data_IF_322649110299
#
_entry.id   IF_322649110299
#
_cell.length_a   1.000
_cell.length_b   1.000
_cell.length_c   1.000
_cell.angle_alpha   90.00
_cell.angle_beta   90.00
_cell.angle_gamma   90.00
#
_symmetry.space_group_name_H-M   'P 1'
#
loop_
_entity.id
_entity.type
_entity.pdbx_description
1 polymer ?
#
# COMPACT_ATOMS: atom_id res chain seq x y z
N UNK A 1 9.98 -5.70 -15.89
CA UNK A 1 9.77 -5.25 -14.13
C UNK A 1 8.58 -5.46 -13.81
N UNK A 2 8.08 -5.64 -13.10
CA UNK A 2 6.66 -5.25 -12.53
C UNK A 2 6.52 -4.45 -11.12
N UNK A 3 5.95 -3.48 -11.59
CA UNK A 3 5.95 -2.33 -10.32
C UNK A 3 4.81 -2.84 -9.79
N UNK A 4 4.96 -2.58 -8.48
CA UNK A 4 4.15 -2.51 -6.92
C UNK A 4 3.70 -1.34 -6.01
N UNK A 5 2.72 -1.33 -5.36
CA UNK A 5 2.12 -0.20 -4.63
C UNK A 5 3.52 0.50 -3.81
N UNK A 6 3.75 -0.74 -3.65
CA UNK A 6 5.02 -0.55 -2.13
C UNK A 6 6.49 0.32 -3.11
N UNK A 7 6.42 -0.10 -3.88
CA UNK A 7 7.41 0.09 -5.12
C UNK A 7 7.39 1.63 -4.96
N UNK A 8 6.10 2.45 -5.79
CA UNK A 8 5.90 3.21 -5.44
C UNK A 8 5.70 4.27 -4.30
N UNK A 9 5.30 3.87 -3.18
CA UNK A 9 5.64 4.35 -2.05
C UNK A 9 7.09 4.54 -1.50
N UNK A 10 8.01 3.78 -2.23
CA UNK A 10 9.62 3.66 -1.71
C UNK A 10 10.40 4.74 -2.70
N UNK A 11 9.62 5.17 -3.52
CA UNK A 11 10.18 5.77 -4.87
C UNK A 11 10.29 7.37 -3.77
N UNK A 12 8.92 7.53 -3.46
CA UNK A 12 9.03 9.15 -2.52
C UNK A 12 9.25 8.99 -1.08
N UNK A 13 9.61 7.38 -0.64
CA UNK A 13 10.56 7.98 0.32
C UNK A 13 11.63 8.03 0.51
N UNK A 14 12.33 7.17 -0.27
CA UNK A 14 14.03 7.30 -0.28
C UNK A 14 14.05 5.91 -1.57
N UNK A 15 14.70 6.32 -2.63
CA UNK A 15 15.19 5.40 -3.65
C UNK A 15 16.44 4.50 -3.45
N UNK A 16 17.17 4.70 -2.44
CA UNK A 16 17.95 4.00 -2.07
C UNK A 16 17.26 2.51 -0.92
N UNK A 17 16.15 2.82 -0.49
CA UNK A 17 15.41 1.61 0.09
C UNK A 17 14.45 0.80 -1.20
N UNK A 18 14.39 1.98 -2.03
CA UNK A 18 13.57 1.08 -3.38
C UNK A 18 14.77 -0.19 -3.90
N UNK A 19 15.93 0.35 -4.35
CA UNK A 19 16.24 -0.26 -4.56
C UNK A 19 17.13 -1.75 -3.69
N UNK A 20 17.64 -1.55 -2.61
CA UNK A 20 17.36 -2.29 -1.70
C UNK A 20 16.49 -3.46 -1.42
N UNK A 21 15.35 -2.71 -1.46
CA UNK A 21 13.77 -3.68 -1.31
C UNK A 21 13.69 -4.81 -2.68
N UNK A 22 13.99 -3.95 -4.30
CA UNK A 22 14.53 -4.63 -5.33
C UNK A 22 15.29 -5.67 -5.37
N UNK A 23 16.24 -5.37 -4.88
CA UNK A 23 17.69 -6.59 -4.60
C UNK A 23 17.37 -7.53 -3.27
N UNK A 24 15.96 -7.56 -2.71
CA UNK A 24 15.63 -8.40 -1.23
C UNK A 24 16.28 -8.00 -0.42
N UNK A 25 17.20 -7.18 -0.56
CA UNK A 25 17.97 -6.44 0.72
C UNK A 25 17.26 -5.57 2.06
N UNK A 26 16.65 -6.63 2.97
CA UNK A 26 15.77 -6.06 3.82
C UNK A 26 16.72 -6.03 5.37
N UNK A 27 16.47 -4.58 6.24
CA UNK A 27 16.87 -4.75 7.41
C UNK A 27 16.00 -4.42 8.66
N UNK A 28 14.58 -4.40 8.30
CA UNK A 28 13.58 -4.07 8.67
C UNK A 28 12.49 -4.86 9.85
N UNK A 29 13.09 -6.49 9.29
CA UNK A 29 12.48 -7.29 10.69
C UNK A 29 12.81 -7.31 12.21
N UNK A 30 13.99 -6.53 12.45
CA UNK A 30 13.61 -6.48 14.03
C UNK A 30 13.08 -4.94 14.66
N UNK A 31 12.61 -3.92 13.63
CA UNK A 31 12.20 -2.98 13.74
C UNK A 31 11.18 -2.37 14.49
N UNK A 32 10.55 -2.01 15.90
CA UNK A 32 9.27 -2.22 16.52
C UNK A 32 8.54 -1.42 15.54
N UNK A 33 9.29 -0.48 15.18
CA UNK A 33 8.14 0.38 14.00
C UNK A 33 7.52 -0.14 12.93
N UNK A 34 8.26 -1.06 12.49
CA UNK A 34 7.79 -1.84 11.36
C UNK A 34 6.57 -3.04 11.79
N UNK A 35 7.04 -2.96 12.99
CA UNK A 35 5.78 -4.46 13.53
C UNK A 35 4.68 -4.11 14.00
N UNK A 36 4.64 -2.44 14.86
CA UNK A 36 3.81 -1.73 15.20
C UNK A 36 2.74 -1.07 14.02
N UNK A 37 3.50 -0.99 13.08
CA UNK A 37 2.97 -0.64 11.47
C UNK A 37 1.60 -1.61 10.73
N UNK A 38 2.43 -2.97 11.13
CA UNK A 38 1.38 -4.31 10.71
C UNK A 38 0.81 -4.51 11.60
N UNK A 39 0.58 -4.11 13.19
CA UNK A 39 -0.29 -4.96 14.13
C UNK A 39 -1.79 -3.61 14.23
N UNK A 40 -1.08 -2.50 13.35
CA UNK A 40 -2.48 -1.06 12.69
C UNK A 40 -2.53 -1.38 11.83
N UNK A 41 -2.31 -2.41 10.61
CA UNK A 41 -2.83 -2.47 9.27
C UNK A 41 -4.16 -3.59 9.82
N UNK A 42 -3.65 -4.59 10.56
CA UNK A 42 -4.51 -5.92 10.64
C UNK A 42 -5.49 -5.62 11.93
N UNK A 43 -5.56 -4.35 12.51
CA UNK A 43 -6.64 -4.33 13.45
C UNK A 43 -7.18 -2.82 13.09
N UNK A 44 -6.70 -2.16 12.29
CA UNK A 44 -7.71 -1.05 11.64
C UNK A 44 -8.97 -1.52 10.62
N UNK A 45 -10.15 -0.88 10.75
CA UNK A 45 -11.20 -0.81 10.06
C UNK A 45 -12.09 -2.44 9.96
N UNK A 46 -11.64 -2.98 11.06
CA UNK A 46 -11.89 -4.58 11.37
C UNK A 46 -13.40 -4.09 11.44
N UNK A 47 -14.41 -5.47 11.00
CA UNK A 47 -15.54 -5.31 10.33
C UNK A 47 -15.81 -4.46 9.13
N UNK A 48 -15.55 -3.71 8.43
CA UNK A 48 -15.42 -3.28 7.17
C UNK A 48 -14.77 -3.45 6.34
N UNK A 49 -15.41 -3.76 5.47
CA UNK A 49 -14.66 -4.18 3.78
C UNK A 49 -14.16 -5.48 3.54
N UNK A 50 -13.35 -5.49 2.60
CA UNK A 50 -12.30 -6.98 2.53
C UNK A 50 -10.70 -6.46 2.70
N UNK A 51 -9.90 -7.49 3.60
CA UNK A 51 -9.03 -6.89 4.06
C UNK A 51 -7.99 -7.83 3.11
N UNK A 52 -6.88 -6.86 3.14
CA UNK A 52 -5.37 -7.64 2.09
C UNK A 52 -5.70 -8.01 1.27
N UNK A 53 -6.29 -7.22 0.31
CA UNK A 53 -6.79 -7.81 -1.01
C UNK A 53 -5.58 -7.64 -2.24
N UNK A 54 -5.13 -8.90 -2.73
CA UNK A 54 -3.82 -9.26 -3.69
C UNK A 54 -4.51 -9.51 -4.46
N UNK A 55 -3.97 -8.16 -5.69
CA UNK A 55 -4.71 -7.99 -6.85
C UNK A 55 -3.35 -9.04 -7.64
N UNK A 56 -3.76 -9.68 -8.99
CA UNK A 56 -2.58 -10.13 -9.87
C UNK A 56 -1.28 -10.67 -9.09
N UNK A 57 -1.50 -11.11 -8.12
CA UNK A 57 0.07 -11.44 -7.17
C UNK A 57 1.12 -10.06 -7.45
N UNK A 58 0.69 -9.51 -7.54
CA UNK A 58 1.30 -8.22 -7.90
C UNK A 58 1.73 -7.25 -6.39
N UNK A 59 0.50 -6.99 -5.55
CA UNK A 59 0.09 -5.69 -4.64
C UNK A 59 -1.15 -6.09 -4.03
N UNK A 60 -0.61 -5.51 -2.78
CA UNK A 60 -1.96 -5.82 -1.74
C UNK A 60 -2.10 -4.37 -1.09
N UNK A 61 -3.76 -4.33 -1.45
CA UNK A 61 -4.44 -3.49 -0.84
C UNK A 61 -4.68 -3.47 0.36
N UNK A 62 -4.48 -2.74 1.19
CA UNK A 62 -5.04 -3.43 2.93
C UNK A 62 -6.50 -2.89 3.13
N UNK A 63 -7.59 -2.28 2.65
CA UNK A 63 -8.82 -2.72 2.43
C UNK A 63 -9.80 -2.21 1.54
N UNK A 64 -10.38 -2.81 0.73
CA UNK A 64 -11.48 -2.21 0.12
C UNK A 64 -12.77 -2.57 -0.16
N UNK A 65 -13.55 -1.45 -0.20
CA UNK A 65 -14.91 -1.58 0.20
C UNK A 65 -15.95 -1.56 -1.03
N UNK A 66 -16.97 -2.21 -1.10
CA UNK A 66 -18.10 -2.24 -2.21
C UNK A 66 -16.82 -2.04 -3.82
N UNK A 67 -15.90 -3.02 -4.04
CA UNK A 67 -14.94 -2.40 -4.62
C UNK A 67 -14.81 -0.89 -5.99
N UNK A 68 -15.70 0.08 -4.77
CA UNK A 68 -15.18 1.32 -5.08
C UNK A 68 -14.51 2.13 -4.05
N UNK A 69 -14.46 1.82 -3.09
CA UNK A 69 -13.55 2.75 -2.22
C UNK A 69 -12.42 1.94 -1.56
N UNK A 70 -10.59 2.56 -1.86
CA UNK A 70 -9.89 1.70 -1.00
C UNK A 70 -9.12 2.52 0.40
N UNK A 71 -8.83 1.69 0.68
CA UNK A 71 -8.34 2.53 2.11
C UNK A 71 -6.40 1.51 1.85
N UNK A 72 -5.89 2.55 2.69
CA UNK A 72 -4.28 2.28 2.99
C UNK A 72 -4.21 3.19 4.38
N UNK A 73 -3.74 2.11 4.94
CA UNK A 73 -3.41 2.13 6.39
C UNK A 73 -2.32 2.62 6.62
N UNK A 74 -2.33 4.78 7.15
CA UNK A 74 -0.81 4.76 7.70
C UNK A 74 -0.44 4.87 8.99
N UNK A 75 0.73 4.53 9.90
CA UNK A 75 0.48 5.00 10.89
C UNK A 75 0.98 6.71 11.29
N UNK A 76 1.63 7.70 10.01
CA UNK A 76 1.68 8.48 10.18
C UNK A 76 1.27 9.20 9.13
N UNK A 77 1.12 10.74 8.86
CA UNK A 77 0.85 11.36 7.47
C UNK A 77 2.14 12.31 7.06
N UNK A 78 3.47 12.09 8.22
CA UNK A 78 4.91 12.13 7.82
C UNK A 78 5.61 12.10 6.09
N UNK A 79 4.86 10.99 5.66
CA UNK A 79 5.45 11.11 4.48
C UNK A 79 4.46 11.03 3.69
N UNK A 80 3.32 12.07 3.68
CA UNK A 80 2.09 12.13 2.98
C UNK A 80 2.20 11.88 1.53
N UNK A 81 3.47 12.49 0.55
CA UNK A 81 3.35 12.34 -0.90
C UNK A 81 3.38 10.48 -1.32
N UNK A 82 3.88 9.77 -0.19
CA UNK A 82 4.69 8.38 -1.00
C UNK A 82 2.75 7.63 -0.61
N UNK A 83 1.98 7.91 0.60
CA UNK A 83 0.53 7.65 0.71
C UNK A 83 -0.30 7.91 -0.54
N UNK A 84 -0.05 9.21 -1.10
CA UNK A 84 -0.97 9.89 -2.02
C UNK A 84 -0.66 9.01 -3.65
N UNK A 85 0.88 8.48 -3.50
CA UNK A 85 1.07 8.21 -5.16
C UNK A 85 1.41 6.28 -5.04
N UNK A 86 1.02 5.98 -4.10
CA UNK A 86 0.73 4.84 -3.65
C UNK A 86 -0.66 4.30 -3.84
N UNK A 87 -1.51 5.11 -3.19
CA UNK A 87 -3.21 5.31 -3.66
C UNK A 87 -3.64 5.64 -4.98
N UNK A 88 -2.75 6.89 -5.80
CA UNK A 88 -2.83 6.72 -7.67
C UNK A 88 -2.75 5.57 -7.86
N UNK A 89 -2.00 5.00 -7.59
CA UNK A 89 -1.29 3.09 -8.23
C UNK A 89 -2.03 2.46 -8.45
N UNK A 90 -2.96 2.78 -7.15
CA UNK A 90 -3.68 0.93 -7.27
C UNK A 90 -5.00 1.60 -7.67
N UNK A 91 -4.96 2.87 -7.83
CA UNK A 91 -6.96 3.52 -8.70
C UNK A 91 -6.30 3.40 -9.94
N UNK A 92 -5.29 3.74 -10.33
CA UNK A 92 -4.62 3.37 -12.06
C UNK A 92 -4.86 2.19 -12.10
N UNK A 93 -4.38 0.88 -11.40
CA UNK A 93 -3.97 -0.20 -11.72
C UNK A 93 -5.45 -0.65 -11.92
N UNK A 94 -6.34 -0.75 -10.93
CA UNK A 94 -7.90 -1.30 -11.18
C UNK A 94 -8.61 -0.52 -11.78
N UNK A 95 -8.26 0.66 -12.18
CA UNK A 95 -9.11 1.29 -13.53
C UNK A 95 -9.06 0.56 -14.93
N UNK A 96 -7.19 0.11 -15.27
CA UNK A 96 -6.87 -0.46 -16.00
C UNK A 96 -7.54 -2.05 -16.45
N UNK A 97 -7.88 -2.53 -15.13
CA UNK A 97 -8.49 -3.88 -15.06
C UNK A 97 -10.25 -4.05 -15.06
N UNK A 98 -10.56 -2.54 -15.24
CA UNK A 98 -12.24 -2.20 -15.53
C UNK A 98 -12.28 -2.02 -14.43
N UNK A 99 -12.15 -1.97 -13.14
CA UNK A 99 -12.65 -1.74 -11.80
C UNK A 99 -13.07 -0.09 -11.22
N UNK A 100 -14.00 0.63 -11.60
CA UNK A 100 -14.14 1.66 -11.29
C UNK A 100 -13.79 1.62 -9.91
N UNK A 101 -13.17 2.66 -9.39
CA UNK A 101 -12.59 3.10 -8.23
C UNK A 101 -12.73 4.82 -7.81
N UNK A 102 -14.18 4.56 -6.99
CA UNK A 102 -14.44 6.16 -6.22
C UNK A 102 -13.49 6.76 -5.22
N UNK A 103 -13.13 7.78 -5.23
CA UNK A 103 -12.48 8.32 -3.88
C UNK A 103 -13.26 8.72 -2.84
N UNK A 104 -12.67 8.25 -1.60
CA UNK A 104 -12.96 9.14 -0.52
C UNK A 104 -11.96 9.71 0.05
N UNK A 105 -12.10 11.06 0.10
CA UNK A 105 -10.75 12.01 1.01
C UNK A 105 -10.67 11.77 2.31
#
# INVERSE_FOLDING_TARGET
>A
MRVTGNMVNYFFVCKRKLWLFQHQIGFEQTSERVQLGSLLDRTSYQGHGTHHVMIDNLTNIDMVENWQLIHEVKRSDAIEPAAIWQLKYYIYYLRKKGVNISKDY
#
